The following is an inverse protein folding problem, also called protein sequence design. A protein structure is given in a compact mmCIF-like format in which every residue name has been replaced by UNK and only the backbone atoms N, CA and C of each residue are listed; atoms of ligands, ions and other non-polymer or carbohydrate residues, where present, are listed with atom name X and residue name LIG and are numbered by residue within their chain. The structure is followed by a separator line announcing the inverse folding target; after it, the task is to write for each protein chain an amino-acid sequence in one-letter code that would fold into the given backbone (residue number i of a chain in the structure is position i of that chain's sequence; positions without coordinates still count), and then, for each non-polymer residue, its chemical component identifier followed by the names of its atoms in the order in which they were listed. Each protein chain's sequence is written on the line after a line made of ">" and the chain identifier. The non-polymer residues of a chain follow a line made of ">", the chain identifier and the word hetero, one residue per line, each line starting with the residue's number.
data_IF_530906272172
#
_entry.id   IF_530906272172
#
_cell.length_a   1.000
_cell.length_b   1.000
_cell.length_c   1.000
_cell.angle_alpha   90.00
_cell.angle_beta   90.00
_cell.angle_gamma   90.00
#
_symmetry.space_group_name_H-M   'P 1'
#
loop_
_entity.id
_entity.type
_entity.pdbx_description
1 polymer ?
#
# COMPACT_ATOMS: atom_id res chain seq x y z
N UNK A 1 0.16 -16.54 42.45
CA UNK A 1 -0.78 -15.22 41.25
C UNK A 1 1.00 -15.11 40.49
N UNK A 2 0.13 -15.20 38.95
CA UNK A 2 1.07 -16.15 37.92
C UNK A 2 1.84 -15.18 37.24
N UNK A 3 3.17 -14.66 37.12
CA UNK A 3 4.12 -13.89 35.91
C UNK A 3 3.91 -13.95 34.71
N UNK A 4 3.09 -15.15 34.52
CA UNK A 4 2.73 -15.54 32.90
C UNK A 4 1.55 -14.56 32.43
N UNK A 5 0.84 -13.93 32.99
CA UNK A 5 -0.49 -13.08 33.31
C UNK A 5 -0.31 -12.08 32.77
N UNK A 6 0.74 -11.47 33.34
CA UNK A 6 1.45 -9.68 33.75
C UNK A 6 2.04 -9.70 31.86
N UNK A 7 2.54 -10.46 31.55
CA UNK A 7 3.73 -10.92 29.98
C UNK A 7 2.34 -10.70 28.46
N UNK A 8 1.74 -12.04 28.64
CA UNK A 8 0.57 -11.77 27.75
C UNK A 8 -0.47 -10.30 27.62
N UNK A 9 -0.83 -9.75 28.67
CA UNK A 9 -1.40 -8.45 28.85
C UNK A 9 -0.69 -7.13 28.47
N UNK A 10 0.32 -7.64 28.48
CA UNK A 10 1.41 -5.82 28.15
C UNK A 10 1.86 -6.28 26.54
N UNK A 11 2.23 -7.72 26.10
CA UNK A 11 2.26 -7.88 25.01
C UNK A 11 1.03 -7.26 23.65
N UNK A 12 0.11 -7.59 24.30
CA UNK A 12 -1.22 -7.07 23.27
C UNK A 12 -1.49 -5.96 23.28
N UNK A 13 -0.96 -4.93 24.23
CA UNK A 13 -1.58 -3.77 24.52
C UNK A 13 -0.27 -2.56 23.49
N UNK A 14 0.94 -3.40 23.50
CA UNK A 14 2.19 -2.80 23.04
C UNK A 14 1.45 -3.02 20.95
N UNK A 15 1.14 -4.16 20.98
CA UNK A 15 0.73 -4.68 19.50
C UNK A 15 -0.03 -3.52 19.08
N UNK A 16 -1.64 -3.08 20.00
CA UNK A 16 -2.57 -2.38 19.71
C UNK A 16 -1.93 -0.85 19.42
N UNK A 17 -1.30 -0.14 20.36
CA UNK A 17 -0.30 1.06 20.75
C UNK A 17 0.38 0.85 19.21
N UNK A 18 1.38 0.25 18.66
CA UNK A 18 1.92 -0.01 17.52
C UNK A 18 1.02 0.27 16.39
N UNK A 19 0.21 -0.55 16.02
CA UNK A 19 -0.76 -0.42 15.13
C UNK A 19 -2.19 0.71 15.32
N UNK A 20 -2.20 1.16 16.29
CA UNK A 20 -2.57 3.02 16.10
C UNK A 20 -2.07 3.57 15.67
N UNK A 21 -0.59 3.63 15.90
CA UNK A 21 0.40 4.66 15.64
C UNK A 21 0.55 4.50 13.99
N UNK A 22 1.01 3.50 13.72
CA UNK A 22 0.66 3.32 12.13
C UNK A 22 -0.31 3.81 11.71
N UNK A 23 -1.59 3.47 12.43
CA UNK A 23 -2.63 4.13 11.27
C UNK A 23 -2.66 5.28 11.41
N UNK A 24 -1.82 5.90 12.42
CA UNK A 24 -2.33 7.45 12.58
C UNK A 24 -1.20 8.31 11.12
N UNK A 25 0.24 7.44 11.34
CA UNK A 25 1.35 7.58 10.10
C UNK A 25 0.23 7.53 8.72
N UNK A 26 -0.03 6.09 8.69
CA UNK A 26 -0.79 5.95 7.34
C UNK A 26 -1.86 7.36 6.95
N UNK A 27 -2.95 7.29 7.94
CA UNK A 27 -3.64 8.66 7.61
C UNK A 27 -2.96 9.94 7.49
N UNK A 28 -2.04 10.26 7.73
CA UNK A 28 -1.47 11.54 8.23
C UNK A 28 -0.23 11.48 6.76
N UNK A 29 0.18 10.31 6.38
CA UNK A 29 1.50 10.40 4.78
C UNK A 29 0.48 9.91 3.74
N UNK A 30 0.33 9.26 4.18
CA UNK A 30 -0.52 8.08 2.40
C UNK A 30 -2.03 9.11 2.80
N UNK A 31 -2.74 10.01 3.42
CA UNK A 31 -4.01 10.74 2.57
C UNK A 31 -3.93 12.58 3.25
N UNK A 32 -3.80 12.39 4.59
CA UNK A 32 -3.67 14.24 4.95
C UNK A 32 -3.01 15.35 4.04
N UNK A 33 -1.39 14.82 3.64
CA UNK A 33 -0.26 15.12 3.37
C UNK A 33 -0.59 15.87 2.25
N UNK A 34 -1.37 14.62 1.04
CA UNK A 34 -1.27 14.38 -0.15
C UNK A 34 -2.68 15.42 -0.88
N UNK A 35 -3.65 15.48 0.27
CA UNK A 35 -4.44 16.17 0.23
C UNK A 35 -3.93 17.71 0.76
N UNK A 36 -3.60 17.60 1.03
CA UNK A 36 -2.94 19.61 1.45
C UNK A 36 -2.20 20.32 0.47
N UNK A 37 -1.45 19.41 -0.01
CA UNK A 37 -0.80 19.23 -1.27
C UNK A 37 -1.72 20.27 -2.32
N UNK A 38 -2.99 19.10 -2.78
CA UNK A 38 -3.69 20.02 -3.43
C UNK A 38 -4.38 21.28 -3.48
N UNK A 39 -4.57 21.37 -2.00
CA UNK A 39 -5.49 22.87 -1.32
C UNK A 39 -4.69 24.04 -1.71
N UNK A 40 -2.82 23.59 -2.20
CA UNK A 40 -1.58 24.68 -2.16
C UNK A 40 -1.04 25.41 -1.00
N UNK A 41 -1.19 25.31 0.47
CA UNK A 41 -0.51 25.85 1.55
C UNK A 41 0.87 25.11 1.21
N UNK A 42 1.13 24.60 0.82
CA UNK A 42 2.69 24.00 0.42
C UNK A 42 3.01 23.48 -0.87
N UNK A 43 3.69 24.48 -1.27
CA UNK A 43 4.44 24.69 -2.30
C UNK A 43 5.29 23.61 -2.63
N UNK A 44 4.76 21.97 -3.45
CA UNK A 44 5.62 21.14 -4.57
C UNK A 44 6.44 21.43 -5.25
N UNK A 45 7.68 21.42 -4.92
CA UNK A 45 8.62 21.05 -6.17
C UNK A 45 8.12 19.49 -5.89
N UNK A 46 7.03 18.89 -6.98
CA UNK A 46 6.19 17.99 -6.70
C UNK A 46 7.04 16.88 -8.11
N UNK A 47 8.39 16.41 -7.71
CA UNK A 47 9.16 15.69 -8.71
C UNK A 47 8.64 14.19 -8.27
N UNK A 48 8.10 14.17 -9.79
CA UNK A 48 7.12 12.71 -9.95
C UNK A 48 8.01 11.98 -10.80
N UNK A 49 8.93 11.04 -10.18
CA UNK A 49 9.69 10.11 -10.66
C UNK A 49 9.06 9.05 -12.09
N UNK A 50 9.31 9.46 -13.18
CA UNK A 50 8.34 8.74 -14.22
C UNK A 50 9.76 7.98 -14.93
N UNK A 51 9.16 6.65 -15.59
CA UNK A 51 9.92 6.23 -16.47
C UNK A 51 9.67 6.29 -18.32
N UNK A 52 11.13 6.41 -18.30
CA UNK A 52 10.79 7.37 -20.01
C UNK A 52 11.60 6.28 -20.91
N UNK A 53 11.10 5.67 -21.83
CA UNK A 53 11.66 4.90 -22.88
C UNK A 53 12.67 5.56 -23.55
N UNK A 54 12.99 6.71 -23.75
CA UNK A 54 14.41 7.76 -24.36
C UNK A 54 15.72 7.29 -24.36
N UNK A 55 16.41 6.67 -24.78
CA UNK A 55 17.69 6.07 -24.76
C UNK A 55 18.46 7.23 -23.97
N UNK A 56 19.03 7.19 -22.80
CA UNK A 56 19.45 7.64 -21.91
C UNK A 56 20.65 7.94 -22.86
N UNK A 57 21.08 9.05 -23.23
CA UNK A 57 22.20 9.52 -24.31
C UNK A 57 23.09 10.05 -23.13
N UNK A 58 23.21 8.58 -22.00
CA UNK A 58 24.99 9.04 -21.46
C UNK A 58 25.89 9.74 -22.78
N UNK A 59 26.80 10.74 -22.60
CA UNK A 59 27.00 11.14 -24.04
C UNK A 59 28.18 9.77 -23.68
N UNK A 60 28.33 9.07 -25.53
CA UNK A 60 28.35 7.49 -25.29
C UNK A 60 28.52 6.67 -23.81
N UNK A 61 28.07 5.20 -24.49
CA UNK A 61 28.07 4.28 -22.76
C UNK A 61 29.86 4.60 -22.49
N UNK A 62 30.06 5.04 -20.99
CA UNK A 62 31.26 4.76 -21.13
C UNK A 62 32.22 3.10 -20.48
N UNK A 63 32.61 2.51 -21.41
CA UNK A 63 33.14 1.50 -21.03
C UNK A 63 34.27 1.49 -20.98
N UNK A 64 34.92 1.07 -19.47
CA UNK A 64 35.86 0.58 -19.06
C UNK A 64 36.14 -0.75 -18.29
N UNK A 65 36.87 -1.31 -19.14
CA UNK A 65 37.08 -2.95 -18.97
C UNK A 65 35.88 -3.81 -18.38
N UNK A 66 35.37 -4.26 -17.83
CA UNK A 66 34.37 -5.48 -17.35
C UNK A 66 32.94 -4.60 -17.31
N UNK A 67 33.22 -3.18 -17.18
CA UNK A 67 31.94 -2.47 -16.73
C UNK A 67 31.26 -1.80 -17.46
N UNK A 68 29.65 -2.20 -17.84
CA UNK A 68 29.27 -0.97 -18.89
C UNK A 68 28.22 -0.30 -17.96
N UNK A 69 28.31 1.00 -17.87
CA UNK A 69 27.37 1.78 -17.45
C UNK A 69 26.02 2.43 -18.27
N UNK A 70 24.78 1.48 -17.49
CA UNK A 70 23.55 2.11 -18.28
C UNK A 70 22.66 3.32 -17.92
N UNK A 71 22.54 4.23 -18.32
CA UNK A 71 21.92 5.20 -18.17
C UNK A 71 20.68 4.92 -17.47
N UNK A 72 19.65 5.17 -16.26
CA UNK A 72 18.70 5.16 -15.59
C UNK A 72 17.68 5.41 -16.35
N UNK A 73 16.77 4.38 -16.52
CA UNK A 73 15.42 4.96 -17.51
C UNK A 73 14.78 5.87 -16.42
N UNK A 74 15.27 6.54 -15.63
CA UNK A 74 14.35 7.42 -14.82
C UNK A 74 14.15 8.85 -14.91
N UNK A 75 13.05 9.68 -15.36
CA UNK A 75 13.50 10.88 -15.57
C UNK A 75 12.24 11.56 -14.72
N UNK A 76 12.48 13.01 -14.08
CA UNK A 76 11.76 13.69 -13.24
C UNK A 76 10.91 14.79 -14.20
N UNK A 77 9.77 14.66 -13.66
CA UNK A 77 9.02 15.39 -14.53
C UNK A 77 8.59 16.15 -13.05
N UNK A 78 9.31 17.91 -13.53
CA UNK A 78 8.88 18.69 -12.79
C UNK A 78 7.67 19.32 -13.05
N UNK A 79 6.52 19.69 -12.34
CA UNK A 79 5.46 20.70 -12.56
C UNK A 79 5.79 22.04 -11.86
N UNK A 80 6.16 23.00 -12.39
CA UNK A 80 6.59 24.47 -12.11
C UNK A 80 5.61 25.18 -11.64
N UNK A 81 4.08 24.60 -12.36
CA UNK A 81 3.34 25.78 -11.80
C UNK A 81 1.76 24.45 -11.98
N UNK A 82 1.57 23.91 -11.40
CA UNK A 82 0.34 22.31 -11.39
C UNK A 82 -0.62 23.22 -10.86
N UNK A 83 -1.93 23.11 -12.16
CA UNK A 83 -3.23 23.34 -12.09
C UNK A 83 -4.19 22.66 -10.82
N UNK A 84 -4.94 22.48 -10.23
CA UNK A 84 -5.56 22.29 -9.41
C UNK A 84 -6.32 20.75 -10.03
N UNK A 85 -6.49 20.28 -11.73
CA UNK A 85 -6.58 19.07 -11.68
C UNK A 85 -5.14 18.01 -11.64
N UNK A 86 -3.83 18.54 -12.13
CA UNK A 86 -2.08 17.80 -11.97
C UNK A 86 -2.49 17.67 -10.72
N UNK A 87 -2.93 18.51 -9.73
CA UNK A 87 -2.57 18.37 -8.49
C UNK A 87 -3.10 17.43 -7.83
N UNK A 88 -4.87 17.41 -8.27
CA UNK A 88 -5.42 15.93 -8.06
C UNK A 88 -4.67 14.67 -8.31
N UNK A 89 -4.35 14.72 -9.77
CA UNK A 89 -3.68 13.46 -10.28
C UNK A 89 -2.43 12.70 -8.99
N UNK A 90 -1.95 13.89 -9.43
CA UNK A 90 -0.24 14.21 -8.64
C UNK A 90 -0.84 13.00 -6.89
N UNK A 91 -1.33 13.65 -6.12
CA UNK A 91 -2.26 13.14 -4.88
C UNK A 91 -2.98 11.97 -4.76
N UNK A 92 -3.14 11.52 -6.15
CA UNK A 92 -4.53 10.35 -6.62
C UNK A 92 -3.55 8.97 -6.02
N UNK A 93 -2.52 8.70 -6.63
CA UNK A 93 -2.05 7.34 -6.06
C UNK A 93 -1.45 7.33 -4.64
N UNK A 94 -0.71 8.66 -3.93
CA UNK A 94 -0.64 8.37 -2.78
C UNK A 94 -2.04 7.96 -1.63
N UNK A 95 -2.90 8.64 -1.87
CA UNK A 95 -4.04 8.59 -1.19
C UNK A 95 -4.53 7.40 -1.12
N UNK A 96 -4.28 6.82 -2.49
CA UNK A 96 -5.01 5.21 -3.07
C UNK A 96 -4.45 4.25 -2.35
N UNK A 97 -3.31 4.01 -2.07
CA UNK A 97 -2.02 3.52 -1.50
C UNK A 97 -2.46 3.26 -0.03
N UNK A 98 -2.56 4.81 0.61
CA UNK A 98 -2.81 5.04 1.97
C UNK A 98 -3.98 4.81 2.25
N UNK A 99 -5.26 5.05 1.46
CA UNK A 99 -6.24 4.38 2.34
C UNK A 99 -6.74 3.35 2.06
N UNK A 100 -5.82 2.28 1.23
CA UNK A 100 -5.91 0.67 1.37
C UNK A 100 -5.09 0.28 2.71
N UNK A 101 -3.94 1.08 2.58
CA UNK A 101 -2.91 0.73 3.73
C UNK A 101 -3.78 1.21 5.50
N UNK A 102 -4.61 1.97 5.12
CA UNK A 102 -5.46 2.33 6.60
C UNK A 102 -6.33 1.21 6.78
N UNK A 103 -7.36 0.77 5.35
CA UNK A 103 -7.96 -0.18 5.77
C UNK A 103 -7.67 -1.38 6.38
N UNK A 104 -6.25 -1.86 5.67
CA UNK A 104 -5.19 -3.16 6.50
C UNK A 104 -5.30 -2.91 8.16
N UNK A 105 -4.70 -1.71 8.01
CA UNK A 105 -3.90 -1.02 9.70
C UNK A 105 -5.23 -1.42 10.88
N UNK A 106 -6.39 -0.89 10.12
CA UNK A 106 -7.67 -1.05 10.97
C UNK A 106 -8.87 -2.18 10.94
N UNK A 107 -8.82 -3.08 10.21
CA UNK A 107 -8.70 -4.28 10.28
C UNK A 107 -7.67 -5.13 10.95
N UNK A 108 -6.23 -4.92 11.19
CA UNK A 108 -5.60 -5.96 12.10
C UNK A 108 -5.66 -5.12 13.14
N UNK A 109 -5.41 -3.91 14.02
CA UNK A 109 -6.19 -3.17 14.71
C UNK A 109 -7.20 -3.52 15.65
N UNK A 110 -8.49 -3.85 14.98
CA UNK A 110 -9.84 -4.83 15.39
C UNK A 110 -9.23 -6.14 15.72
N UNK A 111 -8.52 -6.75 15.45
CA UNK A 111 -8.09 -7.76 15.10
C UNK A 111 -7.39 -8.23 16.83
N UNK A 112 -6.49 -6.88 16.91
CA UNK A 112 -5.34 -7.42 17.83
C UNK A 112 -6.18 -6.76 19.18
N UNK A 113 -7.41 -6.06 19.15
CA UNK A 113 -8.66 -5.88 20.25
C UNK A 113 -9.05 -6.81 20.24
N UNK A 114 -9.57 -8.16 19.47
CA UNK A 114 -10.11 -9.18 20.22
C UNK A 114 -9.81 -10.66 20.48
N UNK A 115 -8.80 -10.68 20.14
CA UNK A 115 -6.83 -11.16 20.79
C UNK A 115 -6.95 -10.61 22.33
N UNK A 116 -7.26 -9.69 22.28
CA UNK A 116 -6.72 -9.16 23.93
C UNK A 116 -8.45 -9.44 24.66
N UNK A 117 -9.27 -10.11 24.16
CA UNK A 117 -10.58 -10.37 24.67
C UNK A 117 -10.39 -11.36 24.76
N UNK A 118 -9.13 -12.40 24.83
CA UNK A 118 -9.41 -13.49 24.74
C UNK A 118 -10.61 -14.96 23.74
N UNK A 119 -10.54 -14.08 22.62
CA UNK A 119 -11.44 -14.65 21.80
C UNK A 119 -10.35 -14.89 20.00
N UNK A 120 -9.77 -15.61 19.70
CA UNK A 120 -8.93 -15.99 18.60
C UNK A 120 -9.95 -16.41 17.24
N UNK A 121 -11.15 -17.01 17.38
CA UNK A 121 -11.85 -18.34 16.88
C UNK A 121 -13.37 -17.47 16.43
N UNK A 122 -13.21 -16.09 16.46
CA UNK A 122 -14.38 -15.61 15.83
C UNK A 122 -14.48 -15.30 14.39
N UNK A 123 -15.69 -15.80 13.89
CA UNK A 123 -16.17 -15.69 12.59
C UNK A 123 -16.12 -14.04 11.74
N UNK A 124 -15.60 -13.30 12.20
CA UNK A 124 -15.67 -11.90 12.27
C UNK A 124 -13.92 -11.91 11.97
N UNK A 125 -13.31 -12.33 12.68
CA UNK A 125 -11.55 -12.30 12.25
C UNK A 125 -11.90 -12.97 10.72
N UNK A 126 -11.95 -14.04 10.41
CA UNK A 126 -11.96 -14.57 9.36
C UNK A 126 -12.33 -13.80 8.17
N UNK A 127 -13.66 -12.93 8.45
CA UNK A 127 -13.70 -11.79 7.27
C UNK A 127 -13.11 -11.11 7.65
N UNK A 128 -12.35 -10.10 8.62
CA UNK A 128 -11.49 -9.33 8.62
C UNK A 128 -10.38 -9.63 8.02
N UNK A 129 -9.85 -10.75 7.81
CA UNK A 129 -8.65 -11.40 7.07
C UNK A 129 -8.76 -11.50 5.43
N UNK A 130 -9.89 -11.52 5.04
CA UNK A 130 -10.22 -11.91 3.78
C UNK A 130 -10.69 -10.24 3.03
N UNK A 131 -11.08 -9.17 3.74
CA UNK A 131 -10.40 -7.91 3.59
C UNK A 131 -9.32 -7.37 3.80
N UNK A 132 -8.72 -7.73 4.16
CA UNK A 132 -6.93 -7.47 4.32
C UNK A 132 -6.90 -8.15 3.35
N UNK A 133 -6.81 -9.03 2.70
CA UNK A 133 -6.60 -10.07 1.43
C UNK A 133 -6.43 -8.98 0.23
N UNK A 134 -7.79 -8.99 0.23
CA UNK A 134 -9.26 -8.28 -0.66
C UNK A 134 -7.73 -6.79 -1.08
N UNK A 135 -7.74 -5.91 0.00
CA UNK A 135 -7.07 -4.47 -0.13
C UNK A 135 -5.76 -5.40 -0.74
N UNK A 136 -4.57 -5.97 -0.01
CA UNK A 136 -3.04 -6.21 -0.86
C UNK A 136 -3.52 -6.59 -2.16
N UNK A 137 -4.27 -7.18 -2.50
CA UNK A 137 -4.58 -7.61 -3.89
C UNK A 137 -4.97 -6.59 -4.61
N UNK A 138 -5.96 -5.69 -4.00
CA UNK A 138 -6.05 -4.35 -5.10
C UNK A 138 -4.74 -3.48 -5.36
N UNK A 139 -3.77 -3.24 -3.89
CA UNK A 139 -2.78 -2.61 -4.17
C UNK A 139 -1.77 -3.23 -5.44
N UNK A 140 -1.62 -4.40 -5.64
CA UNK A 140 -0.86 -5.12 -6.35
C UNK A 140 -1.27 -5.04 -7.67
N UNK A 141 -2.53 -4.85 -7.80
CA UNK A 141 -2.98 -4.72 -9.25
C UNK A 141 -4.07 -3.39 -9.85
N UNK A 142 -4.32 -2.97 -8.79
CA UNK A 142 -5.12 -1.25 -9.23
C UNK A 142 -3.94 -0.33 -8.86
N UNK A 143 -3.07 -0.61 -8.12
CA UNK A 143 -2.14 0.00 -7.50
C UNK A 143 -1.38 0.52 -9.32
N UNK A 144 -0.83 -0.05 -9.37
CA UNK A 144 0.15 0.25 -10.85
C UNK A 144 -0.56 0.78 -12.29
N UNK A 145 -1.69 0.38 -11.88
CA UNK A 145 -3.05 0.99 -12.74
C UNK A 145 -3.16 2.33 -12.69
N UNK A 146 -3.54 2.86 -11.29
CA UNK A 146 -3.38 4.61 -11.04
C UNK A 146 -2.56 5.08 -11.05
N UNK A 147 -1.69 4.27 -10.71
CA UNK A 147 0.04 5.10 -11.17
C UNK A 147 0.01 5.13 -12.56
N UNK A 148 -0.27 4.76 -13.65
CA UNK A 148 -0.48 4.54 -14.88
C UNK A 148 -0.87 5.92 -15.79
N UNK A 149 -2.73 5.64 -15.35
CA UNK A 149 -3.16 6.10 -15.68
C UNK A 149 -3.28 7.79 -14.91
N UNK A 150 -2.94 8.18 -13.69
CA UNK A 150 -2.17 9.30 -12.88
C UNK A 150 -1.56 10.07 -14.27
N UNK A 151 -0.28 9.18 -14.54
CA UNK A 151 1.20 9.76 -15.21
C UNK A 151 0.48 10.45 -16.61
N UNK A 152 -0.12 8.57 -17.42
CA UNK A 152 -0.68 9.47 -19.02
C UNK A 152 -1.80 10.23 -18.61
N UNK A 153 -2.00 11.03 -18.22
CA UNK A 153 -3.24 11.88 -17.60
C UNK A 153 -2.61 13.43 -17.66
N UNK A 154 -1.40 13.32 -16.88
CA UNK A 154 -0.66 13.99 -16.70
C UNK A 154 -0.01 14.64 -17.69
N UNK A 155 0.71 13.78 -18.71
CA UNK A 155 1.44 14.07 -19.70
C UNK A 155 0.56 14.21 -21.17
N UNK A 156 -0.85 13.60 -20.90
CA UNK A 156 -1.47 14.17 -21.67
C UNK A 156 -1.56 15.37 -22.54
N UNK A 157 -1.54 15.49 -23.90
CA UNK A 157 -1.66 17.03 -24.76
C UNK A 157 0.04 17.76 -24.38
N UNK A 158 0.98 17.39 -24.04
CA UNK A 158 2.16 17.79 -23.70
C UNK A 158 3.01 17.15 -24.98
N UNK A 159 3.96 17.69 -25.17
CA UNK A 159 5.23 17.40 -25.85
C UNK A 159 5.90 16.35 -25.31
N UNK A 160 5.89 15.91 -24.03
CA UNK A 160 6.78 14.61 -23.74
C UNK A 160 6.11 13.38 -23.54
N UNK A 161 4.50 13.75 -23.83
CA UNK A 161 3.75 12.41 -24.22
C UNK A 161 4.15 11.19 -24.86
N UNK A 162 4.85 11.47 -26.21
CA UNK A 162 5.46 10.22 -26.99
C UNK A 162 6.38 9.35 -26.42
N UNK A 163 7.23 10.65 -25.52
CA UNK A 163 8.61 9.82 -24.78
C UNK A 163 8.29 8.78 -23.81
N UNK A 164 7.03 8.97 -23.13
CA UNK A 164 6.34 8.03 -21.62
C UNK A 164 5.59 7.10 -21.93
N UNK A 165 6.12 5.92 -22.16
CA UNK A 165 5.12 5.20 -23.09
C UNK A 165 3.96 4.60 -21.97
N UNK A 166 2.92 4.37 -22.19
CA UNK A 166 2.15 3.58 -20.85
C UNK A 166 2.12 2.03 -20.57
N UNK A 167 2.92 2.25 -19.14
CA UNK A 167 3.81 0.89 -18.77
C UNK A 167 2.73 0.16 -17.12
N UNK A 168 2.24 -0.43 -17.50
CA UNK A 168 1.77 -1.47 -16.46
C UNK A 168 2.11 -2.19 -16.51
N UNK A 169 2.67 -2.52 -15.34
CA UNK A 169 3.03 -3.86 -14.84
C UNK A 169 3.01 -4.53 -13.35
N UNK A 170 1.97 -5.76 -13.26
CA UNK A 170 1.45 -6.57 -12.03
C UNK A 170 3.00 -6.94 -11.50
N UNK A 171 2.75 -7.07 -10.68
CA UNK A 171 3.86 -8.13 -10.02
C UNK A 171 2.88 -9.20 -9.16
N UNK A 172 3.30 -10.38 -9.02
CA UNK A 172 3.03 -11.75 -8.87
C UNK A 172 3.13 -11.69 -7.16
N UNK A 173 3.85 -10.72 -6.14
CA UNK A 173 4.08 -11.17 -5.13
C UNK A 173 2.89 -10.50 -4.51
N UNK A 174 2.39 -8.99 -4.59
CA UNK A 174 1.44 -8.94 -4.18
C UNK A 174 0.08 -9.89 -4.15
N UNK A 175 -0.33 -10.65 -5.08
CA UNK A 175 -1.03 -11.44 -5.59
C UNK A 175 -0.63 -12.70 -4.57
N UNK A 176 0.34 -13.09 -4.61
CA UNK A 176 0.79 -14.56 -3.64
C UNK A 176 0.69 -14.37 -2.05
N UNK A 177 0.57 -12.96 -1.71
CA UNK A 177 0.72 -12.46 -0.48
C UNK A 177 -1.21 -12.22 0.41
N UNK A 178 -1.58 -11.79 -0.38
CA UNK A 178 -3.18 -11.85 -1.01
C UNK A 178 -4.06 -13.61 -0.84
N UNK A 179 -3.53 -14.55 -1.65
CA UNK A 179 -3.91 -15.50 -1.60
C UNK A 179 -3.10 -16.25 0.01
N UNK A 180 -2.16 -15.88 0.39
CA UNK A 180 -1.66 -16.36 1.65
C UNK A 180 -2.22 -15.75 2.97
N UNK A 181 -2.52 -14.39 2.55
CA UNK A 181 -3.71 -14.17 3.83
C UNK A 181 -4.71 -14.62 3.78
N UNK A 182 -5.77 -14.96 2.54
CA UNK A 182 -7.11 -15.86 2.33
C UNK A 182 -7.09 -16.94 2.81
N UNK A 183 -5.91 -17.88 2.28
CA UNK A 183 -5.89 -19.01 2.77
C UNK A 183 -5.75 -18.99 4.34
N UNK A 184 -4.73 -17.47 5.37
CA UNK A 184 -5.33 -17.76 6.45
C UNK A 184 -6.39 -17.66 7.33
N UNK A 185 -7.31 -16.52 6.26
CA UNK A 185 -8.64 -16.43 7.10
C UNK A 185 -9.55 -17.59 6.78
N UNK A 186 -9.39 -18.77 5.90
CA UNK A 186 -10.04 -20.02 5.56
C UNK A 186 -9.97 -20.77 6.82
N UNK A 187 -8.36 -21.31 7.58
CA UNK A 187 -7.75 -21.92 7.94
C UNK A 187 -8.82 -21.18 9.46
N UNK A 188 -9.46 -20.48 10.00
CA UNK A 188 -9.76 -19.51 11.08
C UNK A 188 -10.80 -19.74 10.88
N UNK A 189 -11.65 -19.35 9.46
CA UNK A 189 -13.14 -20.25 9.58
C UNK A 189 -13.65 -21.45 10.16
N UNK A 190 -12.52 -22.61 9.32
CA UNK A 190 -12.64 -23.82 9.73
C UNK A 190 -12.51 -24.18 11.39
N UNK A 191 -11.07 -23.14 11.82
CA UNK A 191 -10.79 -23.60 13.34
C UNK A 191 -12.19 -22.72 14.33
N UNK A 192 -13.28 -21.89 13.50
CA UNK A 192 -14.56 -21.59 14.26
C UNK A 192 -15.38 -22.77 14.20
N UNK A 193 -15.36 -23.21 13.21
CA UNK A 193 -16.49 -24.43 12.95
C UNK A 193 -16.44 -25.61 13.65
N UNK A 194 -14.93 -25.97 13.84
CA UNK A 194 -14.69 -27.09 14.68
C UNK A 194 -14.92 -26.92 16.09
N UNK A 195 -14.57 -25.53 16.70
CA UNK A 195 -15.22 -25.42 18.00
C UNK A 195 -16.45 -25.12 18.69
N UNK A 196 -17.44 -24.76 17.51
CA UNK A 196 -19.20 -24.94 17.41
C UNK A 196 -19.20 -26.39 17.45
N UNK A 197 -19.07 -27.07 16.67
CA UNK A 197 -19.18 -28.62 16.75
C UNK A 197 -18.77 -28.97 18.10
N UNK A 198 -17.34 -28.53 18.68
CA UNK A 198 -17.57 -29.46 20.14
C UNK A 198 -18.15 -29.00 21.19
N UNK A 199 -18.52 -27.96 21.26
CA UNK A 199 -19.07 -27.15 22.24
C UNK A 199 -20.62 -27.71 22.20
N UNK A 200 -21.10 -28.15 21.01
CA UNK A 200 -22.75 -28.74 20.80
C UNK A 200 -22.50 -30.29 21.25
N UNK A 201 -21.70 -30.93 21.53
CA UNK A 201 -21.53 -32.16 22.13
C UNK A 201 -21.67 -32.51 23.39
N UNK A 202 -21.80 -31.50 24.12
CA UNK A 202 -21.87 -31.48 25.94
C UNK A 202 -23.12 -31.07 26.41
#
# INVERSE_FOLDING_TARGET
>A
MTMTSVKGRHGGRLLEVVLGVALVLAGLFGVFLPLLGVTGPIDPMDTHDVRIDAVTRVPAAVTSGPVTLHGTHQAEIALAHPDVQQRILLALPDVFYGALLIVVLAFLLRMARTLREADVFVPENARRLQVIAAAIVAMGVLGPAVDAIATHLLISGTAVSPAVPFAYTVSAAPLFLGLLVAALAEVFRQGTRLREDTEGLV
#
